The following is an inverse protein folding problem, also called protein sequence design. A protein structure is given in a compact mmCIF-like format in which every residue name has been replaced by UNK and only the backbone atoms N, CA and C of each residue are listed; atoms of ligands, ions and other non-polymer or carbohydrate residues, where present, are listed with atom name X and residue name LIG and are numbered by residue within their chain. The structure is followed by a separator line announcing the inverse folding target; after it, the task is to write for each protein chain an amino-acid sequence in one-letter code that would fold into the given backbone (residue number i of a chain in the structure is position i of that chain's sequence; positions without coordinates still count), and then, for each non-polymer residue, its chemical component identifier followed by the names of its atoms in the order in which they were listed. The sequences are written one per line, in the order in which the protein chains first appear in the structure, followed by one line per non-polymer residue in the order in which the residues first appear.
data_IF_666718089271
#
_entry.id   IF_666718089271
#
_cell.length_a   1.000
_cell.length_b   1.000
_cell.length_c   1.000
_cell.angle_alpha   90.00
_cell.angle_beta   90.00
_cell.angle_gamma   90.00
#
_symmetry.space_group_name_H-M   'P 1'
#
loop_
_entity.id
_entity.type
_entity.pdbx_description
1 polymer ?
#
# COMPACT_ATOMS: atom_id res chain seq x y z
N UNK A 1 -7.45 -19.83 -2.43
CA UNK A 1 -7.15 -18.08 -1.51
C UNK A 1 -6.79 -18.67 -0.13
N UNK A 2 -5.67 -18.83 0.30
CA UNK A 2 -5.46 -18.52 1.80
C UNK A 2 -5.74 -17.25 2.41
N UNK A 3 -5.46 -17.13 3.58
CA UNK A 3 -5.67 -16.26 4.66
C UNK A 3 -4.55 -16.53 5.45
N UNK A 4 -3.71 -14.94 5.50
CA UNK A 4 -3.07 -14.86 6.21
C UNK A 4 -2.93 -13.61 7.71
N UNK A 5 -2.87 -13.63 8.81
CA UNK A 5 -2.38 -12.69 9.65
C UNK A 5 -0.71 -12.41 9.66
N UNK A 6 -0.33 -10.97 9.34
CA UNK A 6 1.00 -10.84 9.53
C UNK A 6 1.03 -9.41 10.48
N UNK A 7 2.34 -9.61 11.02
CA UNK A 7 2.42 -7.98 11.81
C UNK A 7 3.71 -7.34 11.13
N UNK A 8 3.53 -5.78 11.06
CA UNK A 8 4.95 -5.08 10.68
C UNK A 8 6.16 -4.64 11.52
N UNK A 9 6.71 -4.54 11.43
CA UNK A 9 7.23 -4.01 10.06
C UNK A 9 7.30 -5.98 9.20
N UNK A 10 7.18 -5.81 8.16
CA UNK A 10 7.44 -7.17 7.20
C UNK A 10 8.77 -7.67 6.82
N UNK A 11 8.53 -9.18 6.36
CA UNK A 11 9.91 -9.69 6.51
C UNK A 11 9.72 -10.23 4.69
N UNK A 12 10.87 -10.16 4.45
CA UNK A 12 11.09 -11.78 3.19
C UNK A 12 9.88 -12.72 3.27
N UNK A 13 10.62 -13.48 4.27
CA UNK A 13 9.43 -14.61 4.55
C UNK A 13 8.08 -14.04 4.39
N UNK A 14 7.56 -13.09 4.93
CA UNK A 14 6.11 -13.10 5.40
C UNK A 14 5.70 -12.52 3.75
N UNK A 15 6.44 -11.96 3.16
CA UNK A 15 5.77 -11.97 1.54
C UNK A 15 6.06 -12.79 0.51
N UNK A 16 7.32 -13.84 0.78
CA UNK A 16 7.12 -14.99 0.06
C UNK A 16 6.50 -15.76 -0.19
N UNK A 17 5.60 -15.98 1.08
CA UNK A 17 4.67 -17.16 0.76
C UNK A 17 3.37 -16.93 0.30
N UNK A 18 3.32 -15.36 -0.04
CA UNK A 18 1.68 -14.39 -0.45
C UNK A 18 1.33 -15.27 -1.98
N UNK A 19 0.67 -15.44 -2.52
CA UNK A 19 0.35 -15.28 -3.80
C UNK A 19 -0.95 -14.42 -4.35
N UNK A 20 -1.00 -13.87 -5.52
CA UNK A 20 -1.83 -13.37 -5.92
C UNK A 20 -3.36 -13.41 -5.58
N UNK A 21 -4.53 -13.51 -4.99
CA UNK A 21 -5.68 -13.82 -4.76
C UNK A 21 -5.94 -14.36 -3.36
N UNK A 22 -4.84 -14.16 -2.22
CA UNK A 22 -4.69 -14.38 -1.01
C UNK A 22 -5.22 -13.15 -0.43
N UNK A 23 -5.92 -13.33 0.98
CA UNK A 23 -6.37 -12.33 1.77
C UNK A 23 -5.54 -12.33 3.15
N UNK A 24 -4.68 -11.08 3.21
CA UNK A 24 -4.34 -10.82 4.58
C UNK A 24 -4.40 -9.58 5.10
N UNK A 25 -4.47 -10.02 6.73
CA UNK A 25 -4.60 -9.14 7.82
C UNK A 25 -3.50 -8.56 8.25
N UNK A 26 -3.25 -7.15 8.41
CA UNK A 26 -2.14 -6.44 8.57
C UNK A 26 -2.81 -5.93 10.20
N UNK A 27 -1.76 -6.36 11.37
CA UNK A 27 -1.49 -5.59 12.74
C UNK A 27 -0.64 -4.67 12.96
N UNK A 28 -0.57 -3.67 13.69
CA UNK A 28 0.72 -2.88 13.57
C UNK A 28 1.15 -1.38 12.91
N UNK A 29 1.72 -1.21 11.96
CA UNK A 29 2.23 0.40 11.50
C UNK A 29 1.88 0.41 10.13
N UNK A 30 1.16 0.96 9.86
CA UNK A 30 1.27 1.36 8.28
C UNK A 30 1.50 3.21 8.46
N UNK A 31 2.00 3.30 6.84
CA UNK A 31 2.35 5.01 6.52
C UNK A 31 1.76 5.24 5.74
N UNK A 32 0.41 6.54 5.51
CA UNK A 32 0.32 7.08 4.49
C UNK A 32 0.71 7.88 3.61
N UNK A 33 0.08 7.87 2.31
CA UNK A 33 1.36 8.81 1.36
C UNK A 33 0.45 8.97 0.12
N UNK A 34 0.32 9.78 -0.84
CA UNK A 34 -0.19 9.63 -2.12
C UNK A 34 0.79 10.73 -2.63
N UNK A 35 -0.28 11.09 -3.83
CA UNK A 35 0.67 12.18 -5.04
C UNK A 35 2.18 13.21 -4.26
N UNK A 36 1.27 13.84 -3.96
CA UNK A 36 1.95 15.59 -3.19
C UNK A 36 3.44 15.01 -2.13
N UNK A 37 3.00 13.85 -1.41
CA UNK A 37 3.61 12.94 -0.58
C UNK A 37 5.30 12.17 -1.26
N UNK A 38 4.66 11.33 -2.01
CA UNK A 38 5.65 11.01 -2.80
C UNK A 38 6.66 11.37 -3.33
N UNK A 39 6.14 12.40 -3.95
CA UNK A 39 7.02 13.65 -4.75
C UNK A 39 8.04 14.42 -4.02
N UNK A 40 7.64 14.74 -2.82
CA UNK A 40 8.29 14.87 -1.41
C UNK A 40 9.41 14.13 -0.98
N UNK A 41 8.62 12.96 -0.69
CA UNK A 41 10.36 11.54 -0.34
C UNK A 41 11.17 11.73 -1.22
N UNK A 42 10.68 11.66 -2.65
CA UNK A 42 11.48 11.82 -3.54
C UNK A 42 12.34 12.73 -3.76
N UNK A 43 11.83 13.69 -3.62
CA UNK A 43 13.03 15.68 -3.85
C UNK A 43 13.61 15.54 -2.66
N UNK A 44 13.39 14.39 -1.61
CA UNK A 44 14.08 14.66 -0.36
C UNK A 44 15.21 13.39 -0.55
N UNK A 45 15.10 12.17 -1.20
CA UNK A 45 16.00 10.87 -1.47
C UNK A 45 17.33 12.09 -2.29
N UNK A 46 16.71 12.54 -3.39
CA UNK A 46 17.39 13.27 -4.70
C UNK A 46 18.52 14.11 -3.95
N UNK A 47 18.46 14.92 -2.49
CA UNK A 47 19.16 15.64 -1.93
C UNK A 47 20.21 14.74 -0.85
N UNK A 48 20.09 13.62 -1.00
CA UNK A 48 20.66 13.27 0.37
C UNK A 48 20.17 12.61 1.59
N UNK A 49 18.93 13.60 1.78
CA UNK A 49 18.51 13.47 3.18
C UNK A 49 17.40 12.47 3.58
N UNK A 50 17.67 12.28 4.87
CA UNK A 50 17.08 11.25 5.78
C UNK A 50 15.13 11.36 5.10
N UNK A 51 14.81 10.39 5.37
CA UNK A 51 13.38 10.05 4.68
C UNK A 51 12.85 9.91 6.09
N UNK A 52 11.70 10.33 6.46
CA UNK A 52 10.84 10.69 7.81
C UNK A 52 10.08 9.42 8.23
N UNK A 53 10.60 8.24 7.75
CA UNK A 53 10.29 7.27 8.37
C UNK A 53 11.12 6.02 7.64
N UNK A 54 11.54 4.49 8.38
CA UNK A 54 11.83 3.52 7.73
C UNK A 54 11.16 2.81 6.73
N UNK A 55 11.67 2.82 5.82
CA UNK A 55 10.79 2.18 4.62
C UNK A 55 10.86 0.52 4.44
N UNK A 56 11.98 -0.26 5.25
CA UNK A 56 12.78 -1.45 5.51
C UNK A 56 11.17 -2.16 6.67
N UNK A 57 10.44 -2.82 5.85
CA UNK A 57 9.22 -3.63 6.33
C UNK A 57 8.13 -3.05 6.77
N UNK A 58 8.40 -1.57 5.94
CA UNK A 58 6.83 -1.05 5.51
C UNK A 58 5.45 -0.91 4.90
N UNK A 59 4.84 -0.24 5.19
CA UNK A 59 3.33 -0.41 4.09
C UNK A 59 3.38 0.48 4.23
N UNK A 60 3.12 1.32 2.46
CA UNK A 60 2.37 2.76 2.65
C UNK A 60 0.76 2.15 1.50
N UNK A 61 -0.15 3.07 2.39
CA UNK A 61 -1.31 3.21 1.92
C UNK A 61 -1.52 4.43 1.40
N UNK A 62 -2.28 4.31 -0.26
CA UNK A 62 -2.43 5.46 -0.87
C UNK A 62 -3.60 5.86 -0.55
N UNK A 63 -3.92 7.11 0.78
CA UNK A 63 -5.24 7.18 1.13
C UNK A 63 -4.94 8.81 1.10
N UNK A 64 -6.30 9.52 1.02
CA UNK A 64 -6.34 10.85 1.43
C UNK A 64 -7.42 11.12 2.41
N UNK A 65 -7.44 10.87 3.61
CA UNK A 65 -8.27 10.20 4.46
C UNK A 65 -9.09 11.62 4.72
N UNK A 66 -11.25 11.60 4.66
CA UNK A 66 -11.74 12.36 5.17
C UNK A 66 -11.46 13.08 6.60
N UNK A 67 -12.26 14.38 7.52
CA UNK A 67 -11.48 14.46 8.73
C UNK A 67 -12.45 13.46 9.36
N UNK A 68 -11.26 13.68 10.44
CA UNK A 68 -11.96 12.58 11.70
C UNK A 68 -13.45 13.27 12.43
N UNK A 69 -14.54 12.15 12.59
CA UNK A 69 -15.40 12.51 13.59
C UNK A 69 -14.87 12.85 14.89
N UNK A 70 -15.90 13.66 16.21
CA UNK A 70 -15.15 13.23 17.15
C UNK A 70 -15.33 11.89 17.90
N UNK A 71 -14.11 11.94 19.06
CA UNK A 71 -13.64 10.38 19.58
C UNK A 71 -13.01 9.16 18.56
N UNK A 72 -12.79 9.69 17.22
CA UNK A 72 -12.37 8.39 16.24
C UNK A 72 -11.04 9.31 16.04
N UNK A 73 -10.06 8.48 15.26
CA UNK A 73 -8.48 8.75 15.28
C UNK A 73 -8.70 9.22 13.68
N UNK A 74 -9.45 8.95 12.63
CA UNK A 74 -9.20 9.34 11.27
C UNK A 74 -10.82 8.49 11.19
N UNK A 75 -11.11 9.55 9.75
CA UNK A 75 -12.02 9.76 9.17
C UNK A 75 -12.72 8.44 8.21
N UNK A 76 -13.06 8.73 6.56
CA UNK A 76 -13.63 7.62 6.07
C UNK A 76 -11.72 7.60 5.49
N UNK A 77 -11.42 6.31 5.21
CA UNK A 77 -9.96 5.87 4.75
C UNK A 77 -9.55 5.08 3.27
N UNK A 78 -10.52 5.29 2.01
CA UNK A 78 -10.47 4.95 1.11
C UNK A 78 -9.59 4.78 0.41
N UNK A 79 -9.11 3.74 0.31
CA UNK A 79 -8.02 3.70 -1.40
C UNK A 79 -7.86 4.78 -2.11
N UNK A 80 -6.74 5.56 -3.16
CA UNK A 80 -7.11 6.01 -4.45
C UNK A 80 -5.73 5.16 -5.24
N UNK A 81 -6.12 5.64 -6.17
CA UNK A 81 -5.65 5.15 -7.72
C UNK A 81 -4.37 5.05 -7.68
N UNK A 82 -3.67 3.63 -7.54
CA UNK A 82 -2.34 3.91 -7.74
C UNK A 82 -1.42 4.07 -8.67
N UNK A 83 -1.70 3.82 -9.67
CA UNK A 83 -0.79 4.32 -10.64
C UNK A 83 -0.40 5.30 -10.78
N UNK A 84 -0.63 6.68 -10.24
CA UNK A 84 0.22 7.68 -9.83
C UNK A 84 1.07 7.77 -9.21
N UNK A 85 1.39 7.04 -8.65
CA UNK A 85 2.26 6.60 -7.86
C UNK A 85 3.36 5.82 -8.51
N UNK A 86 3.13 5.30 -9.77
CA UNK A 86 4.22 4.08 -10.30
C UNK A 86 5.14 4.66 -10.72
N UNK A 87 5.32 5.92 -11.20
CA UNK A 87 7.00 6.74 -11.22
C UNK A 87 7.83 6.63 -10.02
N UNK A 88 8.15 6.60 -8.61
CA UNK A 88 8.07 6.52 -7.89
C UNK A 88 8.44 5.49 -6.79
N UNK A 89 7.47 4.26 -7.01
CA UNK A 89 7.17 2.95 -6.20
C UNK A 89 8.55 2.42 -6.54
N UNK A 90 9.07 2.24 -7.81
CA UNK A 90 10.45 1.30 -7.57
C UNK A 90 11.71 1.72 -6.87
N UNK A 91 11.70 2.80 -6.63
CA UNK A 91 12.79 3.38 -6.29
C UNK A 91 12.65 3.12 -4.67
N UNK A 92 10.96 2.96 -4.04
CA UNK A 92 11.14 2.68 -2.69
C UNK A 92 10.98 1.64 -2.39
N UNK A 93 10.64 0.92 -3.38
CA UNK A 93 10.65 -0.21 -2.62
C UNK A 93 11.89 -1.27 -3.17
N UNK A 94 12.98 -0.71 -4.09
CA UNK A 94 14.47 -0.67 -4.14
C UNK A 94 15.29 -0.51 -2.89
N UNK A 95 14.64 0.82 -2.07
CA UNK A 95 14.85 1.12 -0.55
C UNK A 95 14.22 0.41 0.41
N UNK A 96 13.60 -1.00 0.53
CA UNK A 96 13.59 -1.82 1.28
C UNK A 96 11.62 -1.87 1.61
N UNK A 97 10.78 -1.14 0.81
CA UNK A 97 8.77 -0.84 1.25
C UNK A 97 9.14 -2.28 1.14
N UNK A 98 8.16 -2.79 1.92
CA UNK A 98 7.86 -4.41 1.21
C UNK A 98 5.95 -4.24 0.94
N UNK A 99 5.67 -3.44 1.15
CA UNK A 99 4.42 -3.36 0.23
C UNK A 99 3.77 -1.95 0.10
N UNK A 100 2.83 -1.21 -1.00
CA UNK A 100 1.74 -0.50 -1.16
C UNK A 100 0.53 -1.18 -1.21
N UNK A 101 -0.38 0.06 -0.62
CA UNK A 101 -1.92 -0.71 -0.55
C UNK A 101 -2.88 0.35 -1.47
N UNK A 102 -3.88 0.26 -2.23
CA UNK A 102 -4.52 1.10 -3.19
C UNK A 102 -5.62 0.37 -3.86
N UNK A 103 -5.77 0.83 -4.91
CA UNK A 103 -7.11 0.50 -5.99
C UNK A 103 -5.85 0.61 -7.14
N UNK A 104 -6.50 -0.41 -8.25
CA UNK A 104 -6.29 -0.24 -9.88
C UNK A 104 -4.57 -1.05 -9.83
N UNK A 105 -4.43 -0.97 -10.96
CA UNK A 105 -3.50 -2.12 -11.92
C UNK A 105 -2.46 -1.07 -11.61
N UNK A 106 -0.83 -1.92 -11.38
CA UNK A 106 0.12 -1.79 -11.29
C UNK A 106 1.18 -1.28 -12.78
N UNK A 107 2.06 -0.43 -12.66
CA UNK A 107 2.74 -0.72 -14.38
C UNK A 107 3.68 -2.30 -14.31
N UNK A 108 3.95 -2.12 -15.40
CA UNK A 108 5.01 -3.30 -15.42
C UNK A 108 6.32 -3.44 -14.58
N UNK A 109 6.98 -1.84 -14.56
CA UNK A 109 8.25 -1.35 -13.69
C UNK A 109 8.21 -1.69 -12.29
N UNK A 110 6.58 -1.02 -11.63
CA UNK A 110 6.66 -1.71 -10.47
C UNK A 110 6.38 -3.14 -10.17
N UNK A 111 5.68 -3.65 -10.44
CA UNK A 111 6.22 -5.11 -10.67
C UNK A 111 7.06 -5.64 -10.85
N UNK A 112 7.67 -5.46 -11.90
CA UNK A 112 9.57 -6.25 -11.52
C UNK A 112 10.06 -5.35 -10.38
N UNK A 113 9.91 -3.94 -9.84
CA UNK A 113 10.36 -3.97 -8.71
C UNK A 113 10.64 -4.96 -7.62
N UNK A 114 8.97 -4.79 -7.58
CA UNK A 114 8.14 -6.29 -6.50
C UNK A 114 9.08 -7.26 -6.52
N UNK A 115 9.18 -7.71 -7.51
CA UNK A 115 9.37 -9.15 -7.31
C UNK A 115 11.10 -8.94 -7.41
N UNK A 116 11.76 -7.96 -7.70
CA UNK A 116 13.42 -8.52 -7.54
C UNK A 116 13.54 -7.61 -6.03
N UNK A 117 12.43 -7.39 -4.98
CA UNK A 117 12.84 -7.00 -3.51
C UNK A 117 11.78 -7.75 -2.73
N UNK A 118 11.19 -8.42 -3.31
CA UNK A 118 10.54 -9.43 -2.42
C UNK A 118 9.32 -8.54 -1.90
N UNK A 119 8.46 -7.60 -2.19
CA UNK A 119 7.31 -6.74 -2.05
C UNK A 119 6.20 -6.95 -2.62
N UNK A 120 4.95 -6.55 -2.56
CA UNK A 120 3.85 -7.12 -2.59
C UNK A 120 2.57 -5.92 -3.06
N UNK A 121 2.15 -5.74 -4.14
CA UNK A 121 0.72 -4.86 -3.89
C UNK A 121 -0.35 -5.34 -3.31
N UNK A 122 -0.74 -4.77 -2.62
CA UNK A 122 -1.98 -4.87 -1.58
C UNK A 122 -3.73 -4.47 -2.33
N UNK A 123 -4.67 -4.68 -2.72
CA UNK A 123 -5.81 -4.13 -2.48
C UNK A 123 -6.61 -3.81 -1.91
N UNK A 124 -7.05 -2.61 -1.19
CA UNK A 124 -7.60 -2.46 -0.19
C UNK A 124 -9.10 -1.94 -0.89
N UNK A 125 -10.41 -2.57 0.01
CA UNK A 125 -11.52 -2.42 -0.85
C UNK A 125 -12.19 -1.11 -1.12
N UNK A 126 -11.96 -0.95 -2.27
CA UNK A 126 -12.54 0.59 -2.70
C UNK A 126 -14.35 0.26 -2.71
N UNK A 127 -14.47 1.56 -2.02
CA UNK A 127 -16.48 2.08 -1.37
C UNK A 127 -16.09 1.78 -0.14
N UNK A 128 -15.43 1.04 0.79
CA UNK A 128 -15.40 0.18 2.00
C UNK A 128 -14.77 1.30 2.99
N UNK A 129 -14.11 2.79 2.97
CA UNK A 129 -13.58 3.29 3.56
C UNK A 129 -13.61 3.66 4.91
N UNK A 130 -15.32 3.70 4.96
CA UNK A 130 -15.72 3.95 6.73
C UNK A 130 -15.78 2.42 7.39
N UNK A 131 -15.33 1.44 6.75
CA UNK A 131 -15.27 0.32 7.38
C UNK A 131 -13.89 -0.20 7.44
N UNK A 132 -12.99 0.22 6.50
CA UNK A 132 -11.51 0.19 6.57
C UNK A 132 -10.51 1.01 7.84
N UNK A 133 -11.90 2.07 8.34
CA UNK A 133 -11.04 3.24 9.06
C UNK A 133 -11.73 2.53 10.73
N UNK A 134 -12.28 1.38 11.11
CA UNK A 134 -12.62 1.02 11.92
C UNK A 134 -11.32 -0.13 12.65
N UNK A 135 -10.58 -0.61 11.66
CA UNK A 135 -9.44 -1.29 11.68
C UNK A 135 -7.98 -0.32 12.38
N UNK A 136 -8.57 0.72 12.37
CA UNK A 136 -7.44 1.97 12.48
C UNK A 136 -7.76 2.58 13.51
N UNK A 137 -7.07 2.38 14.40
CA UNK A 137 -6.76 2.33 15.86
C UNK A 137 -6.10 3.94 16.50
N UNK A 138 -4.85 4.25 15.55
CA UNK A 138 -4.59 5.63 15.90
C UNK A 138 -3.65 5.97 14.61
N UNK A 139 -3.88 7.31 14.43
CA UNK A 139 -3.63 8.44 13.71
C UNK A 139 -2.67 9.21 13.37
N UNK A 140 -1.60 9.40 13.51
CA UNK A 140 -0.56 10.52 13.38
C UNK A 140 0.12 11.16 12.50
N UNK A 141 -0.12 13.05 12.20
CA UNK A 141 0.73 13.04 11.08
C UNK A 141 2.56 12.99 11.76
N UNK A 142 3.24 13.00 10.71
CA UNK A 142 4.39 12.10 11.26
C UNK A 142 5.46 13.52 10.09
N UNK A 143 4.80 13.55 9.03
CA UNK A 143 5.55 14.48 7.67
C UNK A 143 4.76 15.07 7.19
N UNK A 144 4.81 16.48 6.75
CA UNK A 144 4.64 17.72 5.65
C UNK A 144 2.68 17.59 5.94
N UNK A 145 2.77 18.02 7.39
CA UNK A 145 1.44 18.40 7.54
C UNK A 145 0.80 19.29 6.61
N UNK A 146 1.61 20.47 6.53
CA UNK A 146 1.08 21.28 5.31
C UNK A 146 0.42 20.73 3.47
N UNK A 147 0.56 19.10 3.62
CA UNK A 147 -0.05 18.66 2.63
C UNK A 147 -1.87 17.91 3.10
N UNK A 148 -2.27 18.51 4.22
CA UNK A 148 -3.50 17.94 4.71
C UNK A 148 -3.78 16.49 4.46
N UNK A 149 -4.77 16.41 3.81
CA UNK A 149 -5.13 15.13 3.28
C UNK A 149 -3.72 14.16 2.82
N UNK A 150 -2.86 14.83 2.49
CA UNK A 150 -1.96 13.96 1.50
C UNK A 150 -0.61 13.48 2.51
N UNK A 151 -0.78 14.38 3.63
CA UNK A 151 0.27 14.27 4.83
C UNK A 151 0.76 12.66 4.93
N UNK A 152 1.67 12.62 5.00
CA UNK A 152 2.58 11.11 5.46
C UNK A 152 1.94 11.44 7.14
N UNK A 153 0.85 10.03 7.54
CA UNK A 153 0.31 9.75 8.84
C UNK A 153 1.18 8.24 9.27
N UNK A 154 1.06 8.11 10.14
CA UNK A 154 1.86 6.66 10.97
C UNK A 154 0.50 6.47 11.34
N UNK A 155 -0.10 5.26 11.19
CA UNK A 155 -1.22 4.13 11.12
C UNK A 155 -1.19 3.44 12.09
N UNK A 156 -1.73 3.02 13.48
CA UNK A 156 -1.73 2.08 13.85
C UNK A 156 -3.33 1.17 13.41
N UNK A 157 -2.80 0.00 13.26
CA UNK A 157 -4.46 -0.82 12.53
C UNK A 157 -4.25 -2.31 13.05
N UNK A 158 -5.55 -2.70 13.10
CA UNK A 158 -5.14 -3.92 13.75
C UNK A 158 -6.56 -5.01 12.79
N UNK A 159 -5.80 -6.16 12.28
CA UNK A 159 -6.39 -6.69 11.46
C UNK A 159 -7.23 -5.77 10.10
N UNK A 160 -5.91 -5.15 9.59
CA UNK A 160 -6.47 -4.34 8.23
C UNK A 160 -6.68 -4.98 7.08
N UNK A 161 -7.76 -5.59 6.87
CA UNK A 161 -8.30 -6.56 5.76
C UNK A 161 -7.48 -6.02 4.47
N UNK A 162 -6.91 -6.87 3.10
CA UNK A 162 -6.20 -6.72 1.98
C UNK A 162 -6.60 -7.61 1.20
N UNK A 163 -6.21 -7.82 0.43
CA UNK A 163 -6.37 -8.63 -1.21
C UNK A 163 -4.94 -8.55 -1.62
N UNK A 164 -4.18 -9.77 -1.80
CA UNK A 164 -3.05 -9.55 -2.52
C UNK A 164 -3.33 -9.47 -3.90
N UNK A 165 -2.80 -7.97 -4.76
CA UNK A 165 -2.74 -8.25 -6.44
C UNK A 165 -2.24 -8.90 -7.01
N UNK A 166 -0.89 -8.04 -6.79
CA UNK A 166 0.47 -8.70 -7.24
C UNK A 166 1.27 -9.49 -5.78
N UNK A 167 1.51 -10.44 -6.10
CA UNK A 167 2.74 -11.00 -5.33
C UNK A 167 3.88 -11.03 -6.38
N UNK A 168 5.31 -11.11 -5.11
CA UNK A 168 6.65 -11.15 -5.63
C UNK A 168 7.27 -12.23 -6.84
N UNK A 169 6.62 -12.84 -6.59
CA UNK A 169 6.66 -14.13 -8.25
C UNK A 169 5.75 -13.83 -9.51
N UNK A 170 5.90 -12.94 -9.95
CA UNK A 170 4.52 -12.20 -10.82
C UNK A 170 3.64 -12.30 -10.98
N UNK A 171 2.86 -13.05 -9.76
CA UNK A 171 1.42 -13.21 -10.56
C UNK A 171 0.52 -11.76 -10.34
N UNK A 172 -0.46 -11.98 -10.88
CA UNK A 172 -1.26 -10.30 -11.08
C UNK A 172 -3.03 -10.67 -10.84
N UNK A 173 -3.75 -10.79 -9.56
CA UNK A 173 -4.86 -10.88 -9.88
C UNK A 173 -5.86 -10.10 -11.01
N UNK A 174 -5.48 -8.60 -11.42
CA UNK A 174 -6.48 -8.36 -12.27
C UNK A 174 -6.19 -8.82 -14.02
N UNK A 175 -6.47 -9.83 -14.28
CA UNK A 175 -6.40 -10.75 -15.69
C UNK A 175 -7.19 -9.67 -16.17
N UNK A 176 -5.74 -9.73 -17.81
CA UNK A 176 -6.81 -9.65 -19.00
C UNK A 176 -7.68 -10.45 -19.69
N UNK A 177 -8.96 -10.44 -19.85
CA UNK A 177 -10.05 -11.66 -20.33
C UNK A 177 -9.58 -11.93 -21.55
N UNK A 178 -9.01 -13.62 -21.82
CA UNK A 178 -8.31 -14.75 -22.58
C UNK A 178 -9.49 -14.31 -23.50
N UNK A 179 -9.88 -13.23 -24.74
CA UNK A 179 -10.70 -13.23 -25.46
C UNK A 179 -10.86 -14.13 -26.36
N UNK A 180 -9.55 -14.81 -27.12
CA UNK A 180 -9.55 -15.65 -27.50
C UNK A 180 -10.26 -17.16 -27.32
N UNK A 181 -9.80 -17.17 -25.91
CA UNK A 181 -10.33 -18.69 -25.32
C UNK A 181 -12.05 -18.43 -25.11
N UNK A 182 -12.21 -17.18 -24.57
CA UNK A 182 -14.14 -17.34 -24.42
C UNK A 182 -14.32 -16.71 -26.01
N UNK A 183 -14.01 -16.82 -27.38
CA UNK A 183 -14.38 -16.59 -28.43
C UNK A 183 -14.29 -17.87 -29.22
N UNK A 184 -13.99 -19.03 -28.62
CA UNK A 184 -13.40 -19.84 -29.56
C UNK A 184 -14.36 -21.18 -29.05
N UNK A 185 -15.20 -20.93 -27.83
CA UNK A 185 -16.23 -21.49 -27.68
C UNK A 185 -17.67 -21.49 -28.52
#
# INVERSE_FOLDING_TARGET
MAEYTLNTPLTDADIEQLRSGDVVYITGTIYTGRDAAHKRLTDTLDKGDPLPFDLKGALIYYVGPSPAPPGRPIGSAGPTTSYRMDTYAPRLHGLGLKGTIGKGRRSPEVREAMNATKSAYFGATGGAGALLSQAIKAAKVIAYEDLGPEAIRELTVEKFPLLVINDCHGGELYTTPDLEKALAG
#
